data_IF_397580481616
#
_entry.id   IF_397580481616
#
_cell.length_a   1.000
_cell.length_b   1.000
_cell.length_c   1.000
_cell.angle_alpha   90.00
_cell.angle_beta   90.00
_cell.angle_gamma   90.00
#
_symmetry.space_group_name_H-M   'P 1'
#
loop_
_entity.id
_entity.type
_entity.pdbx_description
1 polymer ?
#
# COMPACT_ATOMS: atom_id res chain seq x y z
N UNK A 1 7.45 11.21 -5.31
CA UNK A 1 6.40 10.36 -4.43
C UNK A 1 5.44 11.51 -3.46
N UNK A 2 3.88 11.11 -3.28
CA UNK A 2 3.25 12.24 -2.74
C UNK A 2 2.44 10.99 -1.55
N UNK A 3 2.30 11.83 -0.69
CA UNK A 3 1.37 11.40 0.39
C UNK A 3 0.66 12.64 1.18
N UNK A 4 -0.65 12.33 1.70
CA UNK A 4 -1.41 13.18 2.35
C UNK A 4 -0.59 13.49 3.79
N UNK A 5 -0.07 12.80 4.56
CA UNK A 5 0.44 13.19 5.47
C UNK A 5 2.23 13.54 5.56
N UNK A 6 2.29 14.85 5.96
CA UNK A 6 4.17 15.44 5.89
C UNK A 6 4.80 14.83 6.58
N UNK A 7 4.22 14.03 7.88
CA UNK A 7 4.83 13.07 8.91
C UNK A 7 5.85 11.58 7.81
N UNK A 8 5.21 11.29 6.97
CA UNK A 8 5.80 10.06 6.38
C UNK A 8 6.38 10.52 5.45
N UNK A 9 5.96 11.80 4.59
CA UNK A 9 6.67 12.48 3.74
C UNK A 9 8.23 13.08 3.68
N UNK A 10 8.22 13.40 5.46
CA UNK A 10 9.82 13.64 5.93
C UNK A 10 10.39 12.48 6.32
N UNK A 11 9.81 10.94 6.60
CA UNK A 11 11.25 9.85 6.58
C UNK A 11 11.10 9.56 5.30
N UNK A 12 10.48 9.28 4.39
CA UNK A 12 10.72 9.38 2.81
C UNK A 12 11.87 10.08 2.33
N UNK A 13 12.02 11.56 2.47
CA UNK A 13 13.41 12.50 2.31
C UNK A 13 14.54 12.05 2.79
N UNK A 14 14.21 11.84 4.71
CA UNK A 14 15.41 11.37 5.10
C UNK A 14 16.18 9.99 4.12
N UNK A 15 14.89 9.11 3.92
CA UNK A 15 15.57 7.63 3.19
C UNK A 15 16.12 8.16 1.98
N UNK A 16 15.72 8.91 0.94
CA UNK A 16 16.07 9.65 -0.23
C UNK A 16 17.62 10.03 0.02
N UNK A 17 17.84 10.84 1.02
CA UNK A 17 18.68 11.89 0.76
C UNK A 17 19.82 10.76 1.80
N UNK A 18 19.56 9.71 2.69
CA UNK A 18 20.63 8.36 2.87
C UNK A 18 21.24 7.81 1.40
N UNK A 19 20.33 7.64 0.49
CA UNK A 19 20.45 6.67 -0.50
C UNK A 19 21.79 7.22 -0.98
N UNK A 20 21.88 8.56 -1.27
CA UNK A 20 22.54 9.11 -2.58
C UNK A 20 22.03 9.52 -3.66
N UNK A 21 20.80 9.28 -3.95
CA UNK A 21 20.13 9.56 -5.20
C UNK A 21 19.36 11.02 -5.10
N UNK A 22 19.41 11.67 -6.19
CA UNK A 22 19.12 12.86 -6.30
C UNK A 22 18.24 13.29 -7.55
N UNK A 23 17.39 12.41 -8.47
CA UNK A 23 16.56 12.35 -9.01
C UNK A 23 15.09 11.82 -8.34
N UNK A 24 14.62 12.64 -7.50
CA UNK A 24 13.04 12.14 -6.82
C UNK A 24 12.70 13.70 -6.06
N UNK A 25 11.65 13.79 -6.00
CA UNK A 25 10.98 14.64 -5.38
C UNK A 25 9.85 13.97 -4.32
N UNK A 26 9.81 15.03 -3.43
CA UNK A 26 8.33 14.27 -2.15
C UNK A 26 7.65 15.53 -2.20
N UNK A 27 6.28 15.90 -2.08
CA UNK A 27 5.48 16.59 -2.16
C UNK A 27 4.34 16.04 -1.30
N UNK A 28 3.59 17.32 -0.85
CA UNK A 28 1.89 16.73 0.12
C UNK A 28 1.12 16.92 -0.68
N UNK A 29 0.56 15.60 -1.34
CA UNK A 29 -0.94 15.92 -2.15
C UNK A 29 -1.90 14.46 -2.05
N UNK A 30 -3.26 14.87 -2.34
CA UNK A 30 -4.36 13.32 -1.97
C UNK A 30 -3.96 12.86 -3.66
N UNK A 31 -4.10 11.69 -4.22
CA UNK A 31 -3.66 10.75 -4.79
C UNK A 31 -4.88 11.34 -5.65
N UNK A 32 -5.40 11.36 -5.18
CA UNK A 32 -7.03 11.61 -5.96
C UNK A 32 -7.14 12.81 -7.13
N UNK A 33 -5.72 13.78 -6.30
CA UNK A 33 -5.87 15.01 -7.48
C UNK A 33 -4.22 15.25 -7.27
N UNK A 34 -3.24 14.89 -7.80
CA UNK A 34 -2.03 15.17 -8.17
C UNK A 34 -0.99 16.12 -8.98
N UNK A 35 -0.13 17.09 -8.29
CA UNK A 35 0.22 18.40 -9.07
C UNK A 35 1.31 17.96 -9.74
N UNK A 36 0.57 17.14 -10.80
CA UNK A 36 1.65 16.67 -12.16
C UNK A 36 0.35 16.54 -13.31
N UNK A 37 0.92 17.30 -14.56
CA UNK A 37 0.91 17.47 -15.57
C UNK A 37 -0.34 16.04 -16.26
N UNK A 38 -0.87 16.07 -16.99
CA UNK A 38 -1.62 14.77 -17.89
C UNK A 38 -0.33 13.96 -18.76
N UNK A 39 -0.51 12.81 -18.94
CA UNK A 39 0.37 12.09 -19.27
C UNK A 39 1.94 12.13 -19.18
N UNK A 40 2.64 12.57 -17.85
CA UNK A 40 3.63 12.78 -18.11
C UNK A 40 4.58 11.45 -16.55
N UNK A 41 3.60 10.63 -16.64
CA UNK A 41 4.44 9.53 -15.71
C UNK A 41 4.26 8.55 -16.87
N UNK A 42 5.32 6.89 -16.42
CA UNK A 42 5.34 6.17 -17.19
C UNK A 42 4.95 4.91 -16.40
N UNK A 43 4.67 4.61 -15.03
CA UNK A 43 4.60 4.30 -13.63
C UNK A 43 3.68 5.10 -12.59
N UNK A 44 2.58 4.67 -12.25
CA UNK A 44 2.34 4.91 -11.10
C UNK A 44 2.44 3.17 -9.76
N UNK A 45 2.96 3.83 -9.08
CA UNK A 45 2.81 2.45 -8.00
C UNK A 45 2.64 2.53 -6.43
N UNK A 46 1.90 2.51 -6.21
CA UNK A 46 0.90 2.59 -4.40
C UNK A 46 0.84 1.41 -3.77
N UNK A 47 1.56 1.72 -2.36
CA UNK A 47 2.05 0.84 -1.60
C UNK A 47 1.20 1.05 -0.50
N UNK A 48 0.08 0.17 0.15
CA UNK A 48 -0.75 -0.02 1.48
C UNK A 48 -1.31 1.69 1.53
N UNK A 49 -2.01 1.92 0.59
CA UNK A 49 -2.66 3.32 0.33
C UNK A 49 -3.85 3.39 0.20
N UNK A 50 -4.37 3.07 -1.20
CA UNK A 50 -5.73 2.93 -2.18
C UNK A 50 -6.54 2.39 -1.31
N UNK A 51 -6.42 1.18 -0.31
CA UNK A 51 -7.42 0.24 0.30
C UNK A 51 -7.92 1.39 1.41
N UNK A 52 -7.18 2.40 1.77
CA UNK A 52 -7.77 3.41 3.02
C UNK A 52 -8.91 4.38 2.33
N UNK A 53 -8.88 4.52 1.08
CA UNK A 53 -10.68 5.17 0.17
C UNK A 53 -11.41 4.35 1.01
N UNK A 54 -11.42 3.14 0.45
CA UNK A 54 -12.02 2.23 0.78
C UNK A 54 -12.80 2.32 2.36
N UNK A 55 -12.10 2.24 3.51
CA UNK A 55 -12.19 1.85 4.84
C UNK A 55 -12.50 2.92 5.14
N UNK A 56 -12.03 4.37 5.08
CA UNK A 56 -12.12 5.76 5.87
C UNK A 56 -13.79 6.27 5.04
N UNK A 57 -13.94 5.46 3.91
CA UNK A 57 -15.40 6.33 3.34
C UNK A 57 -16.58 5.13 2.77
N UNK A 58 -16.97 4.51 3.99
CA UNK A 58 -17.66 3.79 3.68
C UNK A 58 -18.99 3.68 2.93
N UNK A 59 -19.63 4.80 3.39
CA UNK A 59 -20.90 5.54 2.14
C UNK A 59 -20.59 5.40 0.77
N UNK A 60 -18.92 6.27 0.62
CA UNK A 60 -18.67 6.73 -0.72
C UNK A 60 -17.43 5.75 -1.41
N UNK A 61 -16.74 5.21 -1.04
CA UNK A 61 -15.98 4.35 -0.95
C UNK A 61 -15.96 3.96 -2.67
N UNK A 62 -16.68 3.59 -3.23
CA UNK A 62 -16.60 3.68 -4.50
C UNK A 62 -16.40 4.79 -5.78
N UNK A 63 -16.98 5.71 -5.44
CA UNK A 63 -16.59 7.15 -6.19
C UNK A 63 -15.67 7.75 -5.92
N UNK A 64 -15.01 6.89 -4.48
CA UNK A 64 -13.44 7.59 -3.81
C UNK A 64 -12.49 6.57 -4.52
N UNK A 65 -12.90 5.67 -4.86
CA UNK A 65 -11.84 4.72 -6.06
C UNK A 65 -11.80 4.70 -7.52
N UNK A 66 -12.73 5.49 -8.14
CA UNK A 66 -13.14 5.79 -9.25
C UNK A 66 -12.73 7.10 -9.67
N UNK A 67 -12.78 8.40 -8.35
CA UNK A 67 -11.74 9.29 -8.49
C UNK A 67 -9.97 9.25 -8.59
N UNK A 68 -9.72 8.19 -7.80
CA UNK A 68 -8.35 7.84 -8.06
C UNK A 68 -8.00 7.06 -9.36
N UNK A 69 -8.56 6.27 -9.65
CA UNK A 69 -8.67 5.34 -10.70
C UNK A 69 -8.20 6.49 -12.15
N UNK A 70 -9.47 7.22 -12.12
CA UNK A 70 -9.43 8.85 -12.99
C UNK A 70 -8.14 9.25 -13.08
N UNK A 71 -7.73 9.71 -12.04
CA UNK A 71 -6.81 10.42 -11.58
C UNK A 71 -5.33 9.37 -12.22
N UNK A 72 -5.23 8.73 -11.76
CA UNK A 72 -3.80 7.80 -12.68
C UNK A 72 -4.20 7.32 -13.89
N UNK A 73 -4.77 7.42 -14.43
CA UNK A 73 -5.33 7.78 -15.62
C UNK A 73 -5.05 8.92 -16.41
N UNK A 74 -5.23 9.66 -15.54
CA UNK A 74 -4.63 11.31 -16.26
C UNK A 74 -3.08 11.21 -16.12
N UNK A 75 -2.71 11.13 -15.41
CA UNK A 75 -1.45 11.54 -14.87
C UNK A 75 -0.23 10.12 -15.81
N UNK A 76 -0.98 9.21 -16.49
CA UNK A 76 0.26 7.89 -17.23
C UNK A 76 -0.02 8.14 -18.90
N UNK A 77 0.84 8.12 -19.48
CA UNK A 77 1.20 7.87 -20.59
C UNK A 77 0.18 6.74 -20.95
N UNK A 78 -0.42 6.50 -22.29
CA UNK A 78 -0.59 5.66 -23.01
C UNK A 78 -0.02 4.14 -22.89
N UNK A 79 -0.37 3.60 -22.57
CA UNK A 79 0.45 1.97 -22.49
C UNK A 79 1.38 1.77 -21.52
N UNK A 80 1.34 2.96 -19.96
CA UNK A 80 1.58 2.93 -18.89
C UNK A 80 1.08 1.69 -17.93
N UNK A 81 1.41 1.31 -16.84
CA UNK A 81 0.89 0.79 -15.94
C UNK A 81 0.73 1.80 -14.89
N UNK A 82 -0.56 1.09 -13.85
CA UNK A 82 -0.41 1.21 -12.32
C UNK A 82 -0.27 -0.62 -11.84
N UNK A 83 0.38 -0.25 -10.52
CA UNK A 83 0.79 -1.15 -9.76
C UNK A 83 0.82 -1.21 -8.35
N UNK A 84 -0.01 -1.70 -7.97
CA UNK A 84 -0.46 -1.92 -6.17
C UNK A 84 0.28 -2.63 -5.39
N UNK A 85 0.65 -2.82 -4.26
CA UNK A 85 0.68 -3.33 -3.10
C UNK A 85 -0.27 -3.37 -2.30
N UNK A 86 -1.42 -4.26 -1.46
CA UNK A 86 -2.00 -4.21 -0.47
C UNK A 86 -1.94 -5.84 0.14
N UNK A 87 -2.24 -5.41 1.77
CA UNK A 87 -2.07 -6.79 2.26
C UNK A 87 -2.96 -7.57 2.19
N UNK A 88 -2.56 -8.89 2.23
CA UNK A 88 -3.63 -9.79 2.02
C UNK A 88 -3.65 -10.87 3.61
N UNK A 89 -2.79 -10.72 4.22
CA UNK A 89 -2.59 -11.04 5.75
C UNK A 89 -1.55 -10.89 6.21
N UNK A 90 -1.31 -10.26 7.12
CA UNK A 90 -0.18 -10.31 8.11
C UNK A 90 -0.23 -11.04 9.45
N UNK A 91 0.73 -12.04 9.55
CA UNK A 91 1.28 -13.49 10.36
C UNK A 91 0.23 -14.21 9.89
N UNK A 92 0.36 -14.77 8.41
CA UNK A 92 -0.32 -15.79 8.01
C UNK A 92 0.77 -16.01 6.78
N UNK A 93 0.89 -17.18 6.81
CA UNK A 93 1.80 -18.09 5.51
C UNK A 93 1.04 -18.32 3.95
N UNK A 94 -0.14 -17.97 4.23
CA UNK A 94 -0.90 -17.86 2.95
C UNK A 94 -1.92 -16.55 2.76
N UNK A 95 -2.56 -16.10 1.67
CA UNK A 95 -3.64 -15.33 1.79
C UNK A 95 -4.78 -15.68 2.26
N UNK A 96 -5.37 -14.12 3.01
CA UNK A 96 -6.74 -14.83 4.00
C UNK A 96 -7.71 -13.66 3.21
N UNK A 97 -8.83 -13.34 3.54
CA UNK A 97 -9.89 -12.63 3.15
C UNK A 97 -9.90 -11.97 4.50
N UNK A 98 -9.31 -10.47 4.01
CA UNK A 98 -9.56 -8.85 5.03
C UNK A 98 -10.89 -8.48 5.41
N UNK A 99 -11.48 -8.76 5.89
CA UNK A 99 -13.30 -7.90 6.05
C UNK A 99 -13.27 -7.08 5.75
N UNK A 100 -12.33 -5.94 5.90
CA UNK A 100 -12.63 -4.75 5.84
C UNK A 100 -12.57 -4.05 4.53
N UNK A 101 -11.59 -5.35 3.75
CA UNK A 101 -10.94 -5.00 2.14
C UNK A 101 -11.92 -6.05 1.59
N UNK A 102 -12.86 -6.89 1.59
CA UNK A 102 -13.96 -7.34 1.04
C UNK A 102 -14.69 -6.71 -0.18
N UNK A 103 -14.86 -5.24 -0.23
CA UNK A 103 -15.35 -4.98 -1.18
C UNK A 103 -14.42 -4.51 -2.09
N UNK A 104 -13.34 -3.87 -1.47
CA UNK A 104 -12.24 -3.49 -2.42
C UNK A 104 -11.47 -4.11 -3.30
N UNK A 105 -10.95 -6.01 -3.26
CA UNK A 105 -10.61 -6.51 -3.98
C UNK A 105 -11.22 -6.89 -4.93
N UNK A 106 -12.71 -7.44 -4.98
CA UNK A 106 -13.76 -7.77 -6.19
C UNK A 106 -13.58 -6.24 -6.68
N UNK A 107 -13.82 -5.07 -6.63
CA UNK A 107 -13.84 -3.81 -7.34
C UNK A 107 -12.29 -3.80 -8.21
N UNK A 108 -11.03 -4.11 -7.67
CA UNK A 108 -9.76 -4.36 -8.40
C UNK A 108 -9.88 -5.15 -9.89
N UNK A 109 -10.03 -5.98 -9.29
CA UNK A 109 -11.19 -7.17 -10.57
C UNK A 109 -12.18 -6.56 -11.70
N UNK A 110 -12.86 -6.17 -10.92
CA UNK A 110 -13.99 -5.64 -11.80
C UNK A 110 -13.72 -4.45 -12.73
N UNK A 111 -12.26 -3.67 -12.59
CA UNK A 111 -12.18 -2.72 -13.04
C UNK A 111 -10.72 -2.72 -14.10
N UNK A 112 -10.43 -3.98 -13.97
CA UNK A 112 -9.87 -4.94 -14.61
C UNK A 112 -8.18 -4.91 -14.63
N UNK A 113 -8.24 -4.61 -13.23
CA UNK A 113 -6.99 -5.34 -12.63
C UNK A 113 -6.23 -6.67 -12.71
N UNK A 114 -5.45 -6.91 -13.28
CA UNK A 114 -4.55 -8.55 -13.11
C UNK A 114 -4.20 -8.22 -11.97
N UNK A 115 -4.05 -9.79 -10.95
CA UNK A 115 -3.31 -9.82 -9.42
C UNK A 115 -1.99 -11.04 -9.31
N UNK A 116 -1.46 -11.15 -8.49
CA UNK A 116 -0.91 -12.35 -8.08
C UNK A 116 -0.27 -11.49 -6.32
N UNK A 117 0.11 -12.97 -5.72
CA UNK A 117 0.52 -12.67 -4.29
C UNK A 117 2.10 -13.45 -4.38
N UNK A 118 2.56 -12.56 -3.14
CA UNK A 118 4.14 -13.18 -2.73
C UNK A 118 4.39 -12.92 -1.91
N UNK A 119 5.49 -13.41 -0.95
CA UNK A 119 5.64 -13.44 0.36
C UNK A 119 6.43 -12.25 0.47
N UNK A 120 5.79 -11.08 1.51
CA UNK A 120 7.02 -10.02 2.01
C UNK A 120 7.07 -9.82 3.55
N UNK A 121 7.79 -11.17 4.28
CA UNK A 121 7.63 -11.13 5.34
C UNK A 121 8.88 -9.81 6.34
N UNK A 122 8.19 -9.36 7.39
CA UNK A 122 8.91 -8.47 8.28
C UNK A 122 9.69 -9.30 8.89
N UNK A 123 10.94 -8.73 9.01
CA UNK A 123 12.36 -9.04 9.94
C UNK A 123 12.64 -8.43 10.95
N UNK A 124 12.39 -8.71 11.84
CA UNK A 124 13.02 -7.80 12.92
C UNK A 124 14.45 -8.52 13.83
N UNK A 125 14.50 -7.55 14.73
CA UNK A 125 16.47 -7.72 15.35
C UNK A 125 16.10 -8.26 17.01
N UNK A 126 15.03 -9.00 17.24
CA UNK A 126 14.33 -9.55 17.99
C UNK A 126 12.88 -9.91 18.52
N UNK A 127 12.83 -10.88 18.86
CA UNK A 127 10.83 -11.06 18.86
C UNK A 127 10.57 -10.12 20.03
N UNK A 128 11.12 -9.33 20.70
CA UNK A 128 11.05 -8.04 21.07
C UNK A 128 10.36 -6.88 20.81
N UNK A 129 11.43 -6.84 20.15
CA UNK A 129 10.85 -5.43 18.18
C UNK A 129 10.06 -6.05 17.81
N UNK A 130 9.63 -7.72 17.30
CA UNK A 130 8.52 -8.18 16.25
C UNK A 130 7.30 -7.73 17.47
N UNK A 131 7.43 -8.18 18.87
CA UNK A 131 6.35 -7.82 19.56
C UNK A 131 5.45 -6.53 19.72
N UNK A 132 6.59 -5.73 20.00
CA UNK A 132 5.84 -4.27 20.26
C UNK A 132 5.67 -3.64 19.00
N UNK A 133 6.26 -4.05 17.63
CA UNK A 133 5.69 -3.25 16.56
C UNK A 133 4.04 -3.84 15.76
N UNK A 134 4.55 -5.40 15.82
CA UNK A 134 3.18 -6.25 15.73
C UNK A 134 1.86 -5.37 16.60
N UNK A 135 2.38 -5.16 17.65
CA UNK A 135 1.10 -5.10 18.71
C UNK A 135 0.68 -3.26 18.51
N UNK A 136 1.92 -2.46 18.13
CA UNK A 136 1.36 -1.05 17.57
C UNK A 136 0.97 -1.04 16.00
N UNK A 137 1.01 -2.15 15.15
CA UNK A 137 0.57 -2.12 14.23
C UNK A 137 -0.93 -2.48 13.88
N UNK A 138 -0.83 -3.79 14.55
CA UNK A 138 -1.84 -4.77 13.71
C UNK A 138 -2.66 -5.42 15.17
N UNK A 139 -2.52 -4.79 16.93
CA UNK A 139 -3.28 -5.05 17.73
C UNK A 139 -2.66 -5.78 18.51
N UNK A 140 -2.96 -6.60 19.98
CA UNK A 140 -2.29 -7.18 20.69
C UNK A 140 -2.51 -8.97 20.59
N UNK A 141 -3.73 -9.34 19.40
CA UNK A 141 -3.93 -10.20 19.11
C UNK A 141 -2.70 -10.52 17.77
N UNK A 142 -1.85 -9.89 17.65
CA UNK A 142 -0.62 -10.25 16.76
C UNK A 142 0.07 -10.41 17.31
N UNK A 143 0.58 -8.91 18.27
CA UNK A 143 1.39 -9.43 19.46
C UNK A 143 1.89 -10.37 20.23
N UNK A 144 0.45 -11.58 20.70
CA UNK A 144 0.41 -12.21 21.33
C UNK A 144 1.04 -13.16 20.38
N UNK A 145 0.73 -13.74 19.52
CA UNK A 145 1.24 -14.73 18.68
C UNK A 145 3.04 -14.36 17.91
N UNK A 146 3.04 -13.34 18.34
CA UNK A 146 4.34 -12.74 17.89
C UNK A 146 5.29 -13.84 19.14
N UNK A 147 5.16 -13.69 20.39
CA UNK A 147 5.46 -14.15 21.43
C UNK A 147 5.82 -15.12 21.59
N UNK A 148 3.94 -15.93 21.40
CA UNK A 148 3.60 -17.26 21.55
C UNK A 148 4.49 -18.43 19.99
N UNK A 149 5.12 -17.74 19.34
CA UNK A 149 5.81 -18.48 18.29
C UNK A 149 7.16 -18.03 18.47
N UNK A 150 7.63 -17.21 18.78
CA UNK A 150 9.27 -16.67 19.39
C UNK A 150 9.67 -16.18 17.86
N UNK A 151 8.46 -15.48 17.16
CA UNK A 151 9.28 -15.24 15.54
C UNK A 151 9.72 -13.70 15.65
N UNK A 152 10.99 -13.98 14.83
CA UNK A 152 11.97 -12.78 14.34
C UNK A 152 11.45 -12.75 13.18
N UNK A 153 10.62 -13.17 12.42
CA UNK A 153 10.28 -13.40 11.05
C UNK A 153 8.76 -13.17 11.03
N UNK A 154 8.47 -11.78 10.93
CA UNK A 154 6.61 -12.55 11.11
C UNK A 154 6.03 -12.91 9.75
N UNK A 155 5.50 -13.64 9.09
CA UNK A 155 5.06 -14.00 7.79
C UNK A 155 4.05 -12.76 7.34
N UNK A 156 4.03 -12.03 6.14
CA UNK A 156 2.94 -11.47 5.66
C UNK A 156 2.80 -11.98 3.96
N UNK A 157 2.01 -11.82 3.76
CA UNK A 157 1.22 -12.19 2.35
C UNK A 157 1.14 -10.44 1.64
N UNK A 158 1.12 -10.49 0.69
CA UNK A 158 1.29 -9.33 -0.18
C UNK A 158 0.64 -9.66 -1.37
N UNK A 159 -0.29 -8.90 -2.02
CA UNK A 159 -1.24 -8.96 -2.88
C UNK A 159 -0.58 -7.71 -4.12
N UNK A 160 -0.16 -8.06 -5.01
CA UNK A 160 0.32 -7.64 -6.22
C UNK A 160 -0.65 -7.32 -7.31
N UNK A 161 -1.31 -6.15 -7.64
CA UNK A 161 -2.21 -5.58 -8.64
C UNK A 161 -1.58 -4.92 -9.70
N UNK A 162 -2.13 -4.92 -10.61
CA UNK A 162 -1.55 -4.21 -12.24
C UNK A 162 -2.53 -3.56 -13.11
N UNK A 163 -2.43 -2.65 -13.96
CA UNK A 163 -3.32 -2.69 -15.06
C UNK A 163 -2.17 -1.62 -16.00
N UNK A 164 -2.43 -1.99 -17.11
CA UNK A 164 -2.09 -1.59 -18.34
C UNK A 164 -3.50 -0.03 -18.68
N UNK A 165 -2.85 0.81 -18.94
CA UNK A 165 -3.61 2.28 -19.13
C UNK A 165 -3.23 2.30 -21.03
#
# INVERSE_FOLDING_TARGET
>A
VFDVLEGMLRVCRTRFEASGLSNWRVEVADHRQLPVEDGSADLAVSGWSVSYLAVWNPATWRAELEKWLAEMKRVLRRGSFIVLFESLGTGNESPIQLEHLKDFYPWLDEVGFEHKWIRTDYKFASVEEAEDLSRFFFGDELGDKVMANGWVILPECTGVWWLKI
#
